data_IF_645574371575
#
_entry.id   IF_645574371575
#
_cell.length_a   1.000
_cell.length_b   1.000
_cell.length_c   1.000
_cell.angle_alpha   90.00
_cell.angle_beta   90.00
_cell.angle_gamma   90.00
#
_symmetry.space_group_name_H-M   'P 1'
#
loop_
_entity.id
_entity.type
_entity.pdbx_description
1 polymer ?
#
# COMPACT_ATOMS: atom_id res chain seq x y z
N UNK A 1 -3.17 -7.86 4.68
CA UNK A 1 -2.23 -7.59 3.43
C UNK A 1 -3.21 -7.71 2.41
N UNK A 2 -3.71 -8.76 1.62
CA UNK A 2 -4.89 -9.33 0.35
C UNK A 2 -5.85 -8.24 0.77
N UNK A 3 -7.06 -8.01 1.71
CA UNK A 3 -7.81 -7.23 2.07
C UNK A 3 -7.53 -5.95 1.36
N UNK A 4 -6.62 -5.51 2.15
CA UNK A 4 -5.93 -3.56 1.85
C UNK A 4 -5.70 -3.69 0.44
N UNK A 5 -4.56 -4.69 -0.11
CA UNK A 5 -4.81 -4.66 -1.63
C UNK A 5 -5.82 -4.58 -2.66
N UNK A 6 -6.58 -5.05 -2.42
CA UNK A 6 -8.00 -5.20 -3.13
C UNK A 6 -8.68 -3.87 -3.01
N UNK A 7 -8.53 -3.07 -2.29
CA UNK A 7 -9.01 -1.58 -2.04
C UNK A 7 -8.28 -0.35 -2.57
N UNK A 8 -6.65 -0.89 -2.87
CA UNK A 8 -6.15 -0.03 -4.10
C UNK A 8 -6.37 0.06 -5.31
N UNK A 9 -6.38 1.19 -5.80
CA UNK A 9 -6.64 1.71 -7.37
C UNK A 9 -6.47 0.72 -7.98
N UNK A 10 -6.66 -0.09 -9.42
CA UNK A 10 -6.02 -0.79 -10.00
C UNK A 10 -4.83 -1.04 -10.47
N UNK A 11 -4.15 0.73 -10.86
CA UNK A 11 -3.21 1.25 -11.37
C UNK A 11 -1.83 1.19 -10.58
N UNK A 12 -2.18 1.40 -8.83
CA UNK A 12 -1.36 1.35 -8.10
C UNK A 12 -1.12 0.70 -7.27
N UNK A 13 -1.61 -0.72 -7.59
CA UNK A 13 -1.62 -1.84 -7.11
C UNK A 13 -0.03 -2.26 -7.10
N UNK A 14 0.59 -2.63 -8.48
CA UNK A 14 1.96 -2.86 -8.62
C UNK A 14 2.95 -1.97 -8.01
N UNK A 15 2.81 -0.65 -8.04
CA UNK A 15 3.67 0.20 -7.45
C UNK A 15 3.54 0.17 -5.85
N UNK A 16 2.47 -0.21 -5.23
CA UNK A 16 2.18 -0.47 -4.18
C UNK A 16 2.61 -1.40 -3.25
N UNK A 17 2.65 -2.79 -4.29
CA UNK A 17 3.14 -4.25 -3.94
C UNK A 17 4.88 -4.36 -3.84
N UNK A 18 5.60 -3.55 -4.58
CA UNK A 18 6.95 -3.81 -5.01
C UNK A 18 6.98 -2.69 -3.86
N UNK A 19 6.95 -1.53 -4.06
CA UNK A 19 7.40 -0.72 -2.55
C UNK A 19 7.16 -1.21 -0.89
N UNK A 20 5.68 -2.30 -0.45
CA UNK A 20 5.81 -3.05 0.46
C UNK A 20 6.93 -4.11 0.59
N UNK A 21 7.10 -5.03 -0.87
CA UNK A 21 8.03 -6.18 -0.89
C UNK A 21 9.23 -5.67 -0.43
N UNK A 22 9.88 -4.49 -1.01
CA UNK A 22 11.02 -3.72 -0.77
C UNK A 22 11.17 -2.89 0.91
N UNK A 23 10.48 -2.65 1.33
CA UNK A 23 10.33 -2.30 2.68
C UNK A 23 10.62 -3.48 3.74
N UNK A 24 9.80 -4.80 3.50
CA UNK A 24 9.45 -6.01 4.03
C UNK A 24 11.18 -6.73 3.99
N UNK A 25 11.51 -6.74 2.66
CA UNK A 25 12.90 -7.57 2.60
C UNK A 25 13.91 -6.73 3.19
N UNK A 26 14.09 -5.48 2.61
CA UNK A 26 15.33 -4.64 3.46
C UNK A 26 15.07 -3.72 4.69
N UNK A 27 13.66 -4.25 5.88
CA UNK A 27 13.75 -3.63 6.54
C UNK A 27 13.61 -2.02 6.74
N UNK A 28 13.22 -1.00 5.66
CA UNK A 28 12.95 -0.16 5.05
C UNK A 28 11.88 0.38 5.86
N UNK A 29 11.56 1.98 6.47
CA UNK A 29 10.46 2.39 6.64
C UNK A 29 9.65 2.47 4.92
N UNK A 30 8.19 2.36 5.33
CA UNK A 30 7.13 2.23 3.92
C UNK A 30 6.90 3.61 4.25
N UNK A 31 6.63 4.48 3.02
CA UNK A 31 5.78 5.58 2.88
C UNK A 31 5.30 5.83 1.60
N UNK A 32 3.77 5.89 1.34
CA UNK A 32 3.33 5.92 0.23
C UNK A 32 2.19 6.77 0.33
N UNK A 33 1.90 7.57 -1.11
CA UNK A 33 0.45 8.15 -1.05
C UNK A 33 0.07 7.53 -2.34
N UNK A 34 -1.50 6.70 -2.34
CA UNK A 34 -1.98 6.08 -3.33
C UNK A 34 -3.52 6.10 -3.37
N UNK A 35 -4.35 5.97 -4.36
CA UNK A 35 -5.68 6.36 -4.33
C UNK A 35 -5.71 4.66 -3.73
N UNK A 36 -7.13 5.25 -3.01
CA UNK A 36 -8.18 3.79 -2.99
C UNK A 36 -9.59 3.61 -3.34
N UNK A 37 -10.46 2.98 -3.81
CA UNK A 37 -11.39 2.67 -4.69
C UNK A 37 -12.30 2.67 -3.15
N UNK A 38 -13.38 3.34 -3.31
CA UNK A 38 -14.57 2.70 -2.05
C UNK A 38 -16.09 2.42 -3.03
N UNK A 39 -16.58 1.98 -2.31
CA UNK A 39 -17.39 0.63 -2.70
C UNK A 39 -18.78 1.74 -3.60
N UNK A 40 -18.73 3.08 -3.27
CA UNK A 40 -19.50 3.99 -4.26
C UNK A 40 -18.79 4.54 -5.89
N UNK A 41 -17.08 3.67 -6.02
CA UNK A 41 -16.14 3.76 -6.80
C UNK A 41 -16.19 5.52 -6.87
N UNK A 42 -15.85 6.39 -5.80
CA UNK A 42 -15.01 7.37 -5.15
C UNK A 42 -13.80 6.69 -5.33
N UNK A 43 -12.80 7.70 -6.09
CA UNK A 43 -11.20 7.83 -5.40
C UNK A 43 -11.23 8.61 -4.42
N UNK A 44 -10.07 8.02 -3.59
CA UNK A 44 -9.48 8.51 -2.16
C UNK A 44 -8.10 8.60 -2.05
N UNK A 45 -7.27 9.54 -1.78
CA UNK A 45 -5.95 9.44 -1.86
C UNK A 45 -5.66 9.41 0.05
N UNK A 46 -4.49 8.13 -0.06
CA UNK A 46 -4.31 7.44 1.31
C UNK A 46 -2.61 7.70 1.30
N UNK A 47 -2.33 8.51 2.40
CA UNK A 47 -1.44 8.53 3.15
C UNK A 47 -0.76 7.39 3.97
N UNK A 48 -0.29 5.96 3.48
CA UNK A 48 0.92 5.14 4.73
C UNK A 48 1.72 5.35 4.94
N UNK A 49 1.83 5.03 6.48
CA UNK A 49 3.13 4.92 7.03
C UNK A 49 3.27 3.38 7.98
N UNK A 50 4.52 2.75 7.30
CA UNK A 50 5.15 1.25 7.96
C UNK A 50 6.48 1.05 8.61
N UNK A 51 6.49 0.37 9.26
CA UNK A 51 8.31 -0.16 9.40
C UNK A 51 8.00 -1.78 10.43
N UNK A 52 8.53 -2.76 9.69
CA UNK A 52 8.59 -4.16 10.70
C UNK A 52 9.59 -4.04 11.48
N UNK A 53 8.57 -4.85 12.27
CA UNK A 53 9.52 -5.14 13.67
C UNK A 53 9.48 -7.02 13.37
N UNK A 54 10.74 -7.66 14.03
CA UNK A 54 10.83 -9.01 13.73
C UNK A 54 11.46 -9.60 15.30
N UNK A 55 10.77 -10.77 15.55
CA UNK A 55 11.97 -11.37 16.95
C UNK A 55 13.14 -12.08 16.85
#
# INVERSE_FOLDING_TARGET
FELFMEMVHPEDRDEIEEAYDKSLKNNEPYHEVYRVQINDGTTKYVEARAVHFYD
#
